data_IF_318673566202
#
_entry.id   IF_318673566202
#
_cell.length_a   1.000
_cell.length_b   1.000
_cell.length_c   1.000
_cell.angle_alpha   90.00
_cell.angle_beta   90.00
_cell.angle_gamma   90.00
#
_symmetry.space_group_name_H-M   'P 1'
#
loop_
_entity.id
_entity.type
_entity.pdbx_description
1 polymer ?
#
# COMPACT_ATOMS: atom_id res chain seq x y z
N UNK A 1 -19.43 -21.72 -26.35
CA UNK A 1 -19.56 -23.59 -26.15
C UNK A 1 -19.86 -23.58 -25.05
N UNK A 2 -19.16 -23.09 -23.44
CA UNK A 2 -20.03 -23.49 -22.13
C UNK A 2 -21.29 -23.46 -22.06
N UNK A 3 -21.75 -22.05 -22.24
CA UNK A 3 -23.08 -21.90 -22.11
C UNK A 3 -23.99 -22.77 -23.02
N UNK A 4 -23.92 -23.50 -24.10
CA UNK A 4 -24.76 -24.65 -24.70
C UNK A 4 -24.63 -25.86 -23.66
N UNK A 5 -23.16 -26.47 -23.49
CA UNK A 5 -22.90 -27.13 -22.89
C UNK A 5 -23.58 -27.36 -20.95
N UNK A 6 -23.53 -25.57 -20.32
CA UNK A 6 -24.43 -25.96 -19.18
C UNK A 6 -25.94 -25.89 -19.42
N UNK A 7 -26.51 -25.74 -20.38
CA UNK A 7 -28.16 -25.87 -20.83
C UNK A 7 -28.39 -27.22 -20.53
N UNK A 8 -27.51 -28.16 -20.36
CA UNK A 8 -27.75 -29.58 -20.37
C UNK A 8 -27.76 -30.11 -18.87
N UNK A 9 -28.62 -31.00 -18.64
CA UNK A 9 -28.74 -31.53 -17.35
C UNK A 9 -27.14 -32.09 -16.74
N UNK A 10 -26.30 -31.58 -15.64
CA UNK A 10 -25.39 -31.59 -15.28
C UNK A 10 -24.60 -32.38 -15.04
N UNK A 11 -25.18 -33.59 -14.40
CA UNK A 11 -25.01 -34.74 -14.07
C UNK A 11 -24.59 -36.05 -14.96
N UNK A 12 -24.75 -35.67 -16.19
CA UNK A 12 -24.45 -36.28 -17.62
C UNK A 12 -22.59 -36.06 -18.17
N UNK A 13 -22.22 -35.09 -17.49
CA UNK A 13 -20.82 -34.90 -17.88
C UNK A 13 -20.02 -33.90 -16.95
N UNK A 14 -20.62 -33.53 -15.49
CA UNK A 14 -19.94 -32.93 -14.50
C UNK A 14 -18.58 -33.75 -14.17
N UNK A 15 -19.09 -35.02 -13.51
CA UNK A 15 -17.92 -35.82 -13.38
C UNK A 15 -17.05 -35.58 -14.12
N UNK A 16 -16.83 -36.28 -15.39
CA UNK A 16 -16.20 -36.69 -16.42
C UNK A 16 -15.22 -34.85 -16.68
N UNK A 17 -15.83 -33.97 -16.90
CA UNK A 17 -15.18 -32.70 -16.64
C UNK A 17 -14.33 -32.63 -15.79
N UNK A 18 -14.63 -32.45 -14.95
CA UNK A 18 -14.04 -32.70 -12.96
C UNK A 18 -12.62 -33.73 -13.55
N UNK A 19 -13.00 -34.39 -13.62
CA UNK A 19 -12.02 -35.66 -13.27
C UNK A 19 -10.50 -35.13 -14.66
N UNK A 20 -10.80 -34.77 -16.13
CA UNK A 20 -10.32 -34.15 -17.15
C UNK A 20 -9.76 -32.98 -16.62
N UNK A 21 -10.07 -32.35 -15.62
CA UNK A 21 -9.35 -30.92 -15.08
C UNK A 21 -8.48 -31.42 -14.23
N UNK A 22 -8.44 -32.18 -13.12
CA UNK A 22 -7.96 -32.76 -12.70
C UNK A 22 -6.37 -33.79 -13.21
N UNK A 23 -7.10 -34.07 -13.81
CA UNK A 23 -6.12 -35.05 -14.64
C UNK A 23 -4.78 -33.91 -15.67
N UNK A 24 -5.25 -32.55 -16.17
CA UNK A 24 -4.87 -31.42 -16.88
C UNK A 24 -4.15 -30.97 -15.91
N UNK A 25 -4.90 -31.03 -14.62
CA UNK A 25 -3.56 -29.73 -13.26
C UNK A 25 -2.38 -31.11 -13.29
N UNK A 26 -2.88 -32.46 -12.94
CA UNK A 26 -1.46 -33.13 -12.53
C UNK A 26 -0.74 -33.24 -13.26
N UNK A 27 -0.67 -32.96 -14.98
CA UNK A 27 -0.23 -33.27 -16.12
C UNK A 27 0.79 -31.66 -15.83
N UNK A 28 0.23 -30.60 -15.67
CA UNK A 28 0.79 -29.22 -15.71
C UNK A 28 1.63 -29.61 -14.37
N UNK A 29 1.23 -30.13 -13.53
CA UNK A 29 1.93 -30.08 -11.76
C UNK A 29 3.63 -30.57 -12.25
N UNK A 30 3.78 -31.69 -13.22
CA UNK A 30 4.41 -32.43 -13.10
C UNK A 30 5.43 -32.20 -14.43
N UNK A 31 4.96 -31.52 -15.64
CA UNK A 31 5.97 -30.65 -17.03
C UNK A 31 6.11 -29.74 -16.20
N UNK A 32 5.73 -28.64 -15.93
CA UNK A 32 6.46 -26.90 -15.21
C UNK A 32 7.22 -26.82 -14.92
N UNK A 33 7.85 -27.76 -13.65
CA UNK A 33 9.19 -27.61 -13.19
C UNK A 33 10.18 -27.97 -14.16
N UNK A 34 9.53 -28.99 -14.98
CA UNK A 34 10.63 -30.01 -15.78
C UNK A 34 11.19 -29.26 -17.18
N UNK A 35 10.12 -28.44 -17.33
CA UNK A 35 10.40 -27.98 -18.72
C UNK A 35 11.55 -27.22 -18.63
N UNK A 36 12.69 -27.63 -20.38
CA UNK A 36 13.24 -26.43 -20.81
C UNK A 36 13.77 -25.61 -21.44
N UNK A 37 12.14 -25.73 -22.25
CA UNK A 37 12.15 -24.94 -23.60
C UNK A 37 11.15 -24.02 -23.48
N UNK A 38 11.04 -22.67 -23.99
CA UNK A 38 10.62 -21.80 -24.10
C UNK A 38 9.07 -21.76 -25.42
N UNK A 39 9.05 -23.37 -26.19
CA UNK A 39 8.36 -23.24 -27.36
C UNK A 39 6.74 -24.03 -26.02
N UNK A 40 5.69 -23.03 -26.99
CA UNK A 40 4.38 -23.77 -25.72
C UNK A 40 4.00 -22.92 -25.34
N UNK A 41 4.43 -22.08 -24.62
CA UNK A 41 4.02 -21.34 -22.82
C UNK A 41 2.52 -20.68 -23.45
N UNK A 42 2.30 -19.92 -24.71
CA UNK A 42 0.83 -19.28 -25.26
C UNK A 42 -0.05 -20.54 -25.61
N UNK A 43 0.08 -21.53 -25.39
CA UNK A 43 -0.84 -23.08 -24.89
C UNK A 43 -1.23 -23.28 -23.45
N UNK A 44 -0.11 -23.00 -22.25
CA UNK A 44 -0.49 -22.74 -21.27
C UNK A 44 -1.29 -22.21 -20.89
N UNK A 45 -1.16 -20.88 -21.85
CA UNK A 45 -2.13 -19.50 -20.96
C UNK A 45 -3.56 -19.66 -21.33
N UNK A 46 -3.66 -20.18 -22.95
CA UNK A 46 -4.70 -20.37 -23.59
C UNK A 46 -5.45 -21.77 -23.29
N UNK A 47 -4.97 -22.26 -22.72
CA UNK A 47 -5.57 -23.49 -21.85
C UNK A 47 -5.90 -23.29 -20.32
N UNK A 48 -5.47 -22.53 -19.38
CA UNK A 48 -5.98 -21.60 -18.32
C UNK A 48 -6.88 -20.61 -18.79
N UNK A 49 -6.65 -19.81 -19.75
CA UNK A 49 -7.87 -19.29 -20.23
C UNK A 49 -9.06 -19.22 -20.27
N UNK A 50 -9.44 -21.10 -21.20
CA UNK A 50 -10.47 -21.71 -21.45
C UNK A 50 -10.93 -22.40 -20.41
N UNK A 51 -9.82 -22.96 -18.88
CA UNK A 51 -10.26 -23.17 -17.87
C UNK A 51 -10.81 -22.15 -16.79
N UNK A 52 -10.50 -21.08 -16.78
CA UNK A 52 -11.38 -20.10 -16.07
C UNK A 52 -12.51 -19.53 -16.54
N UNK A 53 -12.74 -19.81 -18.23
CA UNK A 53 -13.96 -19.40 -18.62
C UNK A 53 -15.66 -20.40 -18.00
N UNK A 54 -15.02 -21.65 -17.44
CA UNK A 54 -15.99 -22.38 -17.08
C UNK A 54 -17.16 -21.99 -15.91
N UNK A 55 -18.39 -22.21 -16.32
CA UNK A 55 -19.30 -21.05 -15.22
C UNK A 55 -19.67 -21.76 -14.22
N UNK A 56 -19.35 -23.40 -14.32
CA UNK A 56 -19.54 -23.76 -12.53
C UNK A 56 -17.86 -23.97 -12.05
N UNK A 57 -17.55 -23.41 -12.38
CA UNK A 57 -16.12 -23.71 -11.66
C UNK A 57 -15.72 -23.05 -10.55
N UNK A 58 -16.91 -22.30 -9.53
CA UNK A 58 -16.93 -21.82 -8.14
C UNK A 58 -17.96 -23.04 -7.41
N UNK A 59 -18.42 -23.53 -7.98
CA UNK A 59 -19.99 -24.85 -7.55
C UNK A 59 -19.56 -25.59 -7.57
N UNK A 60 -19.97 -26.42 -6.11
CA UNK A 60 -20.28 -27.75 -5.77
C UNK A 60 -18.73 -28.91 -5.78
N UNK A 61 -18.36 -30.00 -6.63
CA UNK A 61 -17.27 -30.61 -6.44
C UNK A 61 -16.03 -30.16 -7.58
N UNK A 62 -16.41 -29.14 -8.66
CA UNK A 62 -15.30 -27.97 -9.16
C UNK A 62 -14.72 -27.18 -8.51
N UNK A 63 -15.25 -27.13 -7.19
CA UNK A 63 -14.46 -25.99 -6.13
C UNK A 63 -13.66 -26.39 -5.19
N UNK A 64 -14.50 -28.13 -4.95
CA UNK A 64 -13.87 -28.77 -3.96
C UNK A 64 -12.36 -30.00 -4.93
N UNK A 65 -12.71 -29.83 -6.01
CA UNK A 65 -11.57 -31.14 -6.07
C UNK A 65 -10.66 -30.38 -7.64
N UNK A 66 -11.74 -30.32 -8.70
CA UNK A 66 -11.04 -29.06 -9.81
C UNK A 66 -9.91 -27.89 -9.66
N UNK A 67 -10.91 -26.90 -8.65
CA UNK A 67 -10.35 -25.85 -8.93
C UNK A 67 -8.92 -25.55 -7.87
N UNK A 68 -9.04 -26.27 -6.73
CA UNK A 68 -7.68 -26.66 -5.84
C UNK A 68 -6.33 -27.05 -6.78
N UNK A 69 -6.87 -28.47 -7.59
CA UNK A 69 -5.68 -29.22 -8.58
C UNK A 69 -5.45 -27.59 -9.20
N UNK A 70 -5.65 -26.95 -9.92
CA UNK A 70 -5.49 -26.05 -10.58
C UNK A 70 -4.61 -24.92 -10.31
N UNK A 71 -5.25 -24.43 -9.24
CA UNK A 71 -4.26 -23.70 -8.51
C UNK A 71 -2.86 -24.28 -8.19
N UNK A 72 -3.00 -25.71 -7.77
CA UNK A 72 -1.38 -26.17 -7.68
C UNK A 72 -0.50 -26.21 -8.43
N UNK A 73 -1.39 -26.26 -9.64
CA UNK A 73 -0.49 -26.58 -10.44
C UNK A 73 0.06 -25.02 -11.39
N UNK A 74 -1.17 -23.78 -11.58
CA UNK A 74 -0.76 -22.81 -11.34
C UNK A 74 0.90 -22.04 -10.92
N UNK A 75 0.66 -22.63 -9.83
CA UNK A 75 2.02 -22.04 -8.79
C UNK A 75 3.08 -22.49 -9.66
N UNK A 76 3.47 -23.51 -10.05
CA UNK A 76 4.68 -23.45 -11.01
C UNK A 76 4.89 -23.26 -12.01
N UNK A 77 3.78 -21.89 -12.45
CA UNK A 77 3.93 -20.91 -14.02
C UNK A 77 5.45 -20.31 -13.73
N UNK A 78 6.46 -20.00 -14.56
CA UNK A 78 7.33 -19.24 -14.96
C UNK A 78 6.72 -17.68 -14.84
N UNK A 79 7.63 -16.87 -14.23
CA UNK A 79 7.31 -15.06 -13.82
C UNK A 79 6.65 -14.87 -15.75
N UNK A 80 7.13 -15.03 -17.11
CA UNK A 80 6.57 -14.61 -18.00
C UNK A 80 5.16 -15.61 -18.72
N UNK A 81 4.99 -16.47 -18.17
CA UNK A 81 3.53 -17.01 -18.40
C UNK A 81 2.57 -16.40 -17.47
N UNK A 82 3.12 -16.65 -15.89
CA UNK A 82 2.14 -15.02 -15.31
C UNK A 82 1.82 -14.14 -16.14
N UNK A 83 2.67 -13.29 -16.09
CA UNK A 83 2.84 -11.99 -17.26
C UNK A 83 1.86 -11.69 -18.37
N UNK A 84 2.37 -13.70 -19.10
CA UNK A 84 1.46 -12.83 -20.15
C UNK A 84 -0.25 -13.24 -19.81
N UNK A 85 -0.33 -14.27 -19.20
CA UNK A 85 -1.86 -14.57 -18.59
C UNK A 85 -2.58 -13.18 -17.57
N UNK A 86 -1.67 -12.61 -16.68
CA UNK A 86 -2.13 -11.29 -16.03
C UNK A 86 -2.42 -10.22 -17.61
N UNK A 87 -1.59 -10.20 -18.62
CA UNK A 87 -2.03 -9.01 -19.67
C UNK A 87 -3.27 -9.78 -20.60
N UNK A 88 -3.66 -11.12 -21.15
CA UNK A 88 -4.42 -11.62 -21.48
C UNK A 88 -5.98 -11.56 -20.61
N UNK A 89 -6.01 -11.53 -19.40
CA UNK A 89 -7.11 -11.19 -18.53
C UNK A 89 -7.75 -9.53 -18.26
N UNK A 90 -6.84 -8.98 -18.54
CA UNK A 90 -6.50 -7.32 -18.75
C UNK A 90 -7.23 -7.31 -19.37
N UNK A 91 -7.20 -7.70 -20.73
CA UNK A 91 -8.42 -6.93 -22.23
C UNK A 91 -9.43 -7.32 -22.27
N UNK A 92 -10.02 -5.71 -22.47
CA UNK A 92 -11.34 -5.17 -22.06
C UNK A 92 -12.42 -5.95 -23.04
N UNK A 93 -13.59 -7.05 -22.43
CA UNK A 93 -14.73 -7.54 -22.68
C UNK A 93 -14.75 -9.03 -22.62
N UNK A 94 -14.05 -9.19 -20.90
CA UNK A 94 -14.02 -10.61 -20.63
C UNK A 94 -14.37 -10.26 -19.09
N UNK A 95 -15.94 -10.54 -18.98
CA UNK A 95 -16.77 -10.22 -17.47
C UNK A 95 -15.52 -11.60 -16.15
N UNK A 96 -14.76 -11.79 -16.45
CA UNK A 96 -13.98 -13.00 -16.13
C UNK A 96 -13.10 -12.91 -14.85
N UNK A 97 -12.46 -11.35 -14.37
CA UNK A 97 -11.07 -11.09 -13.35
C UNK A 97 -12.58 -10.96 -12.07
N UNK A 98 -13.77 -10.19 -12.43
CA UNK A 98 -14.78 -10.68 -10.96
C UNK A 98 -15.06 -12.06 -10.69
N UNK A 99 -15.18 -13.13 -11.76
CA UNK A 99 -15.99 -14.46 -11.20
C UNK A 99 -14.73 -14.83 -10.78
N UNK A 100 -13.56 -14.90 -11.58
CA UNK A 100 -12.19 -15.88 -10.89
C UNK A 100 -11.92 -15.05 -9.49
N UNK A 101 -12.21 -14.41 -9.11
CA UNK A 101 -11.60 -13.34 -8.02
C UNK A 101 -12.76 -13.95 -7.12
N UNK A 102 -14.19 -13.63 -7.04
CA UNK A 102 -15.04 -14.88 -6.72
C UNK A 102 -14.87 -15.55 -6.29
N UNK A 103 -14.52 -17.18 -7.67
CA UNK A 103 -14.34 -18.76 -7.12
C UNK A 103 -12.91 -18.38 -6.39
N UNK A 104 -11.95 -17.75 -6.50
CA UNK A 104 -10.97 -17.69 -5.77
C UNK A 104 -11.29 -17.83 -4.58
N UNK A 105 -11.89 -16.66 -4.20
CA UNK A 105 -12.13 -16.14 -2.52
C UNK A 105 -13.05 -16.79 -1.86
N UNK A 106 -13.77 -17.84 -2.36
CA UNK A 106 -15.17 -19.07 -2.01
C UNK A 106 -13.99 -20.17 -1.74
N UNK A 107 -12.72 -20.07 -2.67
CA UNK A 107 -12.27 -21.76 -2.20
C UNK A 107 -11.59 -21.38 -0.99
N UNK A 108 -10.79 -19.79 -0.75
CA UNK A 108 -9.81 -20.06 -0.02
C UNK A 108 -11.11 -19.59 1.56
N UNK A 109 -12.41 -19.09 1.66
CA UNK A 109 -13.30 -18.92 2.47
C UNK A 109 -13.77 -20.15 2.69
N UNK A 110 -14.50 -21.39 1.98
CA UNK A 110 -14.61 -22.39 2.49
C UNK A 110 -13.32 -23.23 3.04
N UNK A 111 -12.31 -23.08 2.81
CA UNK A 111 -10.80 -24.08 3.10
C UNK A 111 -10.68 -23.70 4.40
N UNK A 112 -10.90 -22.08 4.81
CA UNK A 112 -10.59 -21.42 5.61
C UNK A 112 -11.40 -22.25 6.91
N UNK A 113 -13.05 -22.22 6.53
CA UNK A 113 -13.88 -22.94 7.77
C UNK A 113 -13.87 -24.33 7.86
N UNK A 114 -13.16 -25.12 6.80
CA UNK A 114 -13.64 -26.26 7.00
C UNK A 114 -12.20 -26.99 7.75
N UNK A 115 -11.20 -26.27 7.58
CA UNK A 115 -10.23 -26.80 7.76
C UNK A 115 -10.00 -26.82 9.57
N UNK A 116 -9.36 -27.40 10.16
CA UNK A 116 -9.58 -27.10 11.94
C UNK A 116 -8.24 -26.83 12.27
N UNK A 117 -7.53 -25.67 11.67
CA UNK A 117 -6.33 -24.96 12.47
C UNK A 117 -6.06 -25.26 13.72
N UNK A 118 -4.94 -25.47 14.24
CA UNK A 118 -4.64 -25.77 15.56
C UNK A 118 -2.64 -25.61 15.43
N UNK A 119 -2.02 -25.69 16.55
CA UNK A 119 -0.63 -24.75 17.03
C UNK A 119 0.37 -25.71 16.25
N UNK A 120 0.16 -26.63 15.49
CA UNK A 120 1.46 -27.39 14.54
C UNK A 120 0.50 -27.01 12.91
N UNK A 121 -0.40 -26.64 12.63
CA UNK A 121 -0.81 -26.46 11.40
C UNK A 121 -1.73 -25.24 11.16
N UNK A 122 -1.12 -23.89 10.76
CA UNK A 122 -1.68 -23.13 10.24
C UNK A 122 -2.26 -22.58 9.40
N UNK A 123 -3.01 -21.25 8.73
CA UNK A 123 -3.96 -21.43 7.22
C UNK A 123 -2.71 -20.86 6.13
N UNK A 124 -1.37 -20.23 6.67
CA UNK A 124 -0.09 -20.31 6.02
C UNK A 124 0.47 -21.66 5.69
N UNK A 125 0.17 -22.38 6.40
CA UNK A 125 0.42 -23.94 6.13
C UNK A 125 -0.04 -24.78 4.86
N UNK A 126 -1.58 -24.17 4.72
CA UNK A 126 -2.44 -24.68 4.14
C UNK A 126 -2.17 -24.58 2.64
N UNK A 127 -1.95 -25.69 1.77
CA UNK A 127 -1.52 -26.01 0.60
C UNK A 127 -2.52 -24.96 -0.49
N UNK A 128 -4.06 -25.69 0.10
CA UNK A 128 -5.42 -24.79 -1.56
C UNK A 128 -5.32 -23.42 -1.27
N UNK A 129 -4.92 -22.70 -0.02
CA UNK A 129 -5.43 -21.64 0.82
C UNK A 129 -3.90 -20.36 0.13
N UNK A 130 -2.69 -21.25 0.28
CA UNK A 130 -1.40 -20.57 -0.33
C UNK A 130 -1.65 -20.62 -1.96
N UNK A 131 -1.85 -21.69 -2.83
CA UNK A 131 -2.30 -21.96 -3.83
C UNK A 131 -2.62 -20.41 -4.36
N UNK A 132 -4.11 -20.68 -4.13
CA UNK A 132 -5.10 -19.41 -4.51
C UNK A 132 -4.87 -18.26 -4.43
N UNK A 133 -4.09 -18.03 -3.11
CA UNK A 133 -3.32 -16.73 -3.17
C UNK A 133 -2.68 -16.33 -3.99
N UNK A 134 -1.68 -16.93 -4.43
CA UNK A 134 -0.58 -17.11 -5.47
C UNK A 134 -1.15 -16.47 -6.83
N UNK A 135 -2.09 -17.63 -7.44
CA UNK A 135 -2.73 -17.14 -8.61
C UNK A 135 -3.86 -15.78 -8.19
N UNK A 136 -4.38 -15.50 -7.10
CA UNK A 136 -5.04 -14.28 -7.00
C UNK A 136 -3.99 -13.24 -7.41
N UNK A 137 -2.56 -13.45 -6.94
CA UNK A 137 -1.74 -12.18 -7.36
C UNK A 137 -1.56 -11.97 -8.38
N UNK A 138 -2.03 -12.47 -9.62
CA UNK A 138 -1.35 -12.76 -11.40
C UNK A 138 -3.18 -12.14 -11.57
N UNK A 139 -4.04 -12.22 -10.99
CA UNK A 139 -5.42 -11.50 -11.38
C UNK A 139 -5.65 -10.32 -10.72
N UNK A 140 -4.88 -9.37 -9.55
CA UNK A 140 -4.64 -8.78 -8.54
C UNK A 140 -3.64 -7.31 -9.80
N UNK A 141 -2.61 -7.98 -10.26
CA UNK A 141 -2.22 -7.38 -11.32
C UNK A 141 -2.87 -7.35 -12.74
N UNK A 142 -3.36 -8.09 -13.41
CA UNK A 142 -4.15 -7.79 -14.21
C UNK A 142 -5.58 -6.82 -14.23
N UNK A 143 -5.99 -6.81 -12.78
CA UNK A 143 -6.85 -5.80 -12.60
C UNK A 143 -6.59 -4.50 -12.46
N UNK A 144 -5.21 -4.14 -12.54
CA UNK A 144 -4.64 -3.15 -12.25
C UNK A 144 -4.20 -2.69 -14.24
N UNK A 145 -3.56 -3.52 -14.28
CA UNK A 145 -3.59 -3.35 -16.22
C UNK A 145 -5.20 -3.20 -16.60
N UNK A 146 -5.99 -3.64 -16.16
CA UNK A 146 -7.55 -3.67 -16.74
C UNK A 146 -7.77 -1.64 -16.55
N UNK A 147 -7.03 -1.12 -15.53
CA UNK A 147 -7.93 -0.15 -14.75
C UNK A 147 -6.64 0.99 -15.67
N UNK A 148 -6.99 2.20 -14.88
CA UNK A 148 -5.96 3.28 -15.12
C UNK A 148 -4.54 3.46 -14.69
N UNK A 149 -3.85 3.76 -15.29
CA UNK A 149 -2.59 3.66 -14.75
C UNK A 149 -1.96 5.03 -15.17
N UNK A 150 -0.87 5.92 -14.17
CA UNK A 150 -0.58 6.73 -14.47
C UNK A 150 0.97 6.63 -15.29
N UNK A 151 1.32 8.10 -15.99
CA UNK A 151 2.72 7.88 -16.14
C UNK A 151 3.48 7.43 -15.34
N UNK A 152 4.88 6.22 -15.50
CA UNK A 152 5.60 6.44 -14.18
C UNK A 152 6.57 7.70 -13.84
N UNK A 153 6.80 8.41 -15.09
CA UNK A 153 7.18 10.24 -14.56
C UNK A 153 6.84 10.87 -13.79
N UNK A 154 5.57 10.42 -13.21
CA UNK A 154 5.29 10.93 -12.38
C UNK A 154 5.76 10.54 -10.99
N UNK A 155 6.57 9.25 -10.46
CA UNK A 155 7.70 9.02 -9.67
C UNK A 155 8.82 9.88 -9.54
N UNK A 156 8.72 10.46 -8.58
CA UNK A 156 10.12 11.42 -8.39
C UNK A 156 11.00 10.76 -7.78
N UNK A 157 12.15 10.95 -8.73
CA UNK A 157 14.16 10.91 -8.35
C UNK A 157 14.20 12.02 -7.80
N UNK A 158 13.88 13.08 -7.58
CA UNK A 158 14.46 14.35 -6.99
C UNK A 158 14.54 14.43 -5.57
N UNK A 159 13.66 13.60 -4.82
CA UNK A 159 13.91 13.59 -2.69
C UNK A 159 15.36 13.90 -2.79
N UNK A 160 16.19 13.56 -3.28
CA UNK A 160 17.51 14.39 -3.30
C UNK A 160 18.20 15.32 -3.64
N UNK A 161 17.61 16.64 -4.19
CA UNK A 161 18.55 17.81 -4.83
C UNK A 161 17.84 19.22 -4.13
N UNK A 162 17.22 19.19 -3.09
CA UNK A 162 16.71 20.34 -2.95
C UNK A 162 16.21 20.95 -1.22
N UNK A 163 16.78 19.48 -0.72
CA UNK A 163 16.76 19.74 0.94
C UNK A 163 18.33 20.27 1.12
N UNK A 164 18.81 20.98 1.66
CA UNK A 164 19.69 21.59 2.11
C UNK A 164 20.35 20.59 3.09
N UNK A 165 21.32 19.77 2.90
CA UNK A 165 22.39 18.88 3.58
C UNK A 165 22.39 18.56 4.94
N UNK A 166 21.94 19.79 5.39
CA UNK A 166 21.99 20.18 7.03
C UNK A 166 21.23 19.70 7.97
N UNK A 167 20.27 19.18 8.35
CA UNK A 167 18.95 18.92 8.53
C UNK A 167 18.61 18.00 8.89
N UNK A 168 19.19 16.85 7.88
CA UNK A 168 18.80 15.21 8.14
C UNK A 168 20.26 14.73 7.31
N UNK A 169 21.44 15.06 7.55
CA UNK A 169 22.69 14.17 6.94
C UNK A 169 23.20 13.07 7.20
N UNK A 170 22.14 12.55 7.41
CA UNK A 170 22.27 10.98 7.54
C UNK A 170 21.36 10.05 5.74
N UNK A 171 22.21 9.85 4.96
CA UNK A 171 21.47 9.04 3.86
C UNK A 171 20.41 8.07 4.70
N UNK A 172 19.33 8.14 4.55
CA UNK A 172 18.26 6.73 5.27
C UNK A 172 18.96 5.68 4.15
N UNK A 173 19.65 5.12 4.38
CA UNK A 173 19.41 4.06 3.73
C UNK A 173 18.75 3.15 3.46
N UNK A 174 17.84 3.22 2.20
CA UNK A 174 16.41 3.01 1.61
C UNK A 174 16.67 2.10 1.54
N UNK A 175 16.30 1.30 2.30
CA UNK A 175 16.03 -0.58 2.17
C UNK A 175 15.33 -0.34 1.19
N UNK A 176 15.58 -0.58 0.08
CA UNK A 176 13.72 -0.95 -0.99
C UNK A 176 13.06 -2.01 -0.46
N UNK A 177 12.37 -2.25 -0.56
CA UNK A 177 11.45 -3.41 -0.28
C UNK A 177 11.68 -4.19 -1.69
N UNK A 178 11.88 -5.68 -1.52
CA UNK A 178 11.91 -6.49 -2.71
C UNK A 178 10.88 -6.54 -3.36
N UNK A 179 11.67 -5.91 -5.13
CA UNK A 179 10.61 -5.76 -6.27
C UNK A 179 9.57 -7.15 -6.35
N UNK A 180 8.03 -7.36 -6.41
CA UNK A 180 8.02 -8.42 -7.00
C UNK A 180 8.42 -8.90 -8.55
N UNK A 181 8.87 -10.14 -8.81
CA UNK A 181 9.14 -10.51 -10.30
C UNK A 181 8.35 -10.38 -11.21
N UNK A 182 6.65 -10.49 -10.65
CA UNK A 182 5.80 -10.64 -11.62
C UNK A 182 5.54 -8.94 -12.08
N UNK A 183 5.92 -7.96 -11.07
CA UNK A 183 5.22 -6.70 -11.27
C UNK A 183 6.54 -6.06 -11.89
N UNK A 184 7.66 -6.26 -11.60
CA UNK A 184 8.15 -5.99 -12.94
C UNK A 184 8.78 -6.50 -14.03
N UNK A 185 8.43 -7.87 -14.27
CA UNK A 185 8.05 -8.32 -16.07
C UNK A 185 6.66 -7.47 -16.46
N UNK A 186 5.76 -7.41 -16.13
CA UNK A 186 4.67 -6.66 -16.20
C UNK A 186 5.67 -4.65 -16.58
N UNK A 187 6.22 -4.40 -15.77
CA UNK A 187 6.25 -3.27 -15.79
C UNK A 187 4.98 -2.07 -14.97
N UNK A 188 5.10 -3.08 -14.59
CA UNK A 188 3.93 -2.07 -13.37
C UNK A 188 3.86 -1.75 -11.92
N UNK A 189 3.91 -0.57 -11.32
CA UNK A 189 3.94 -0.66 -9.63
C UNK A 189 2.63 0.08 -8.89
N UNK A 190 2.24 -0.87 -7.90
CA UNK A 190 1.10 -0.51 -7.23
C UNK A 190 0.58 0.86 -7.43
N UNK A 191 1.74 1.68 -7.11
CA UNK A 191 1.51 2.86 -7.17
C UNK A 191 0.85 3.95 -8.15
N UNK A 192 0.95 3.54 -9.28
CA UNK A 192 0.77 3.83 -10.40
C UNK A 192 -0.49 3.69 -11.12
N UNK A 193 -1.22 3.01 -9.92
CA UNK A 193 -2.78 2.35 -10.35
C UNK A 193 -3.37 3.62 -9.76
N UNK A 194 -4.07 4.73 -10.55
CA UNK A 194 -5.02 5.60 -9.96
C UNK A 194 -6.35 5.03 -10.03
N UNK A 195 -6.91 4.02 -10.77
CA UNK A 195 -8.21 3.25 -10.59
C UNK A 195 -8.06 2.03 -10.87
N UNK A 196 -7.75 1.25 -10.28
CA UNK A 196 -8.29 0.09 -10.78
C UNK A 196 -9.44 -0.47 -10.84
N UNK A 197 -9.46 -1.94 -12.27
CA UNK A 197 -10.92 -2.50 -12.83
C UNK A 197 -12.08 -2.63 -12.05
N UNK A 198 -11.64 -3.44 -10.92
CA UNK A 198 -12.17 -3.63 -9.63
C UNK A 198 -11.64 -2.94 -8.14
N UNK A 199 -12.17 -2.57 -7.38
CA UNK A 199 -11.90 -2.18 -6.14
C UNK A 199 -10.80 -2.96 -5.11
N UNK A 200 -9.44 -2.48 -4.67
CA UNK A 200 -8.86 -3.01 -4.44
C UNK A 200 -9.51 -3.43 -3.11
N UNK A 201 -10.15 -3.19 -2.72
CA UNK A 201 -10.94 -4.09 -1.39
C UNK A 201 -11.80 -5.21 -1.28
N UNK A 202 -12.68 -5.03 -2.75
CA UNK A 202 -13.10 -6.15 -3.15
C UNK A 202 -11.61 -7.67 -3.17
N UNK A 203 -10.64 -7.52 -3.29
CA UNK A 203 -9.84 -8.62 -3.03
C UNK A 203 -9.31 -8.82 -1.68
N UNK A 204 -10.13 -8.21 -0.78
CA UNK A 204 -10.05 -8.98 0.79
C UNK A 204 -10.69 -10.12 1.09
N UNK A 205 -10.18 -10.75 2.14
CA UNK A 205 -10.97 -12.00 2.95
C UNK A 205 -10.75 -11.50 4.00
N UNK A 206 -12.07 -11.33 4.67
CA UNK A 206 -12.31 -11.04 5.59
C UNK A 206 -12.13 -12.52 7.06
N UNK A 207 -12.64 -13.21 6.39
CA UNK A 207 -12.08 -14.55 7.17
C UNK A 207 -10.92 -15.24 7.50
N UNK A 208 -10.63 -15.37 6.30
CA UNK A 208 -8.73 -15.04 6.25
C UNK A 208 -8.01 -14.45 7.41
N UNK A 209 -8.59 -13.17 7.14
CA UNK A 209 -7.84 -11.86 8.17
C UNK A 209 -8.03 -12.14 9.33
N UNK A 210 -8.90 -12.92 9.55
CA UNK A 210 -9.24 -13.06 11.03
C UNK A 210 -8.77 -13.89 11.33
N UNK A 211 -8.42 -14.91 10.39
CA UNK A 211 -7.80 -16.29 11.03
C UNK A 211 -6.44 -16.10 10.94
N UNK A 212 -5.88 -15.30 10.61
CA UNK A 212 -3.94 -14.86 10.39
C UNK A 212 -3.39 -14.97 11.85
N UNK A 213 -2.29 -15.46 12.36
CA UNK A 213 -1.73 -14.75 13.30
C UNK A 213 -0.60 -14.23 12.95
N UNK A 214 -0.79 -13.07 13.06
CA UNK A 214 0.38 -12.25 12.29
C UNK A 214 1.44 -12.31 12.84
N UNK A 215 1.88 -13.00 13.72
CA UNK A 215 2.87 -12.91 14.62
C UNK A 215 4.18 -13.95 13.90
N UNK A 216 3.25 -14.99 13.72
CA UNK A 216 3.49 -16.25 13.04
C UNK A 216 4.51 -16.03 11.60
N UNK A 217 3.29 -15.52 10.63
CA UNK A 217 3.32 -14.90 9.79
C UNK A 217 4.41 -13.99 9.32
N UNK A 218 4.60 -12.85 10.15
CA UNK A 218 5.77 -12.09 10.30
C UNK A 218 7.32 -13.05 10.26
N UNK A 219 6.64 -14.02 11.47
CA UNK A 219 8.39 -15.00 11.50
C UNK A 219 8.95 -15.40 9.99
N UNK A 220 7.56 -15.60 9.36
CA UNK A 220 7.77 -16.56 8.20
C UNK A 220 7.99 -15.44 7.38
N UNK A 221 7.71 -14.41 7.01
CA UNK A 221 8.62 -13.49 6.24
C UNK A 221 9.87 -12.81 6.43
N UNK A 222 10.68 -12.94 8.08
CA UNK A 222 11.41 -12.63 8.10
C UNK A 222 12.62 -14.04 7.82
N UNK A 223 11.84 -14.77 7.41
CA UNK A 223 12.84 -16.56 7.53
C UNK A 223 13.22 -16.36 6.10
N UNK A 224 14.64 -17.07 6.28
CA UNK A 224 15.16 -16.94 5.08
C UNK A 224 15.02 -18.39 4.70
N UNK A 225 14.19 -19.42 5.36
CA UNK A 225 13.58 -20.78 4.96
C UNK A 225 12.98 -20.59 4.14
N UNK A 226 12.15 -19.83 2.89
CA UNK A 226 11.27 -18.77 2.32
C UNK A 226 10.27 -19.44 2.41
N UNK A 227 9.83 -19.87 3.55
CA UNK A 227 7.88 -20.22 3.69
C UNK A 227 7.13 -19.05 3.77
N UNK A 228 6.25 -19.57 2.84
CA UNK A 228 4.91 -19.15 2.57
C UNK A 228 4.41 -17.61 3.86
N UNK A 229 4.18 -16.55 2.95
CA UNK A 229 3.96 -15.51 4.29
C UNK A 229 2.79 -14.55 3.43
N UNK A 230 1.72 -14.41 4.10
CA UNK A 230 0.48 -13.08 3.71
C UNK A 230 0.82 -11.86 3.33
N UNK A 231 1.89 -11.78 4.45
CA UNK A 231 2.91 -10.16 4.17
C UNK A 231 3.40 -9.97 2.26
N UNK A 232 3.66 -10.89 2.23
CA UNK A 232 4.24 -10.91 0.70
C UNK A 232 2.90 -10.95 -0.35
N UNK A 233 1.36 -10.91 -0.18
CA UNK A 233 0.14 -11.14 -0.86
C UNK A 233 -0.62 -9.25 -0.02
N UNK A 234 0.04 -8.81 0.64
CA UNK A 234 -1.08 -8.00 1.76
C UNK A 234 -2.24 -7.77 0.80
N UNK A 235 -2.65 -7.69 -0.28
CA UNK A 235 -3.44 -7.51 -1.33
C UNK A 235 -4.78 -8.09 -0.71
N UNK A 236 -4.80 -9.13 -0.07
CA UNK A 236 -5.84 -10.11 -0.05
C UNK A 236 -6.25 -10.02 2.06
N UNK A 237 -5.26 -9.29 2.36
CA UNK A 237 -4.94 -8.88 4.04
C UNK A 237 -6.22 -7.53 4.07
N UNK A 238 -6.95 -7.44 5.37
CA UNK A 238 -7.84 -6.10 5.73
C UNK A 238 -6.95 -5.34 6.19
N UNK A 239 -7.41 -3.58 5.96
CA UNK A 239 -6.59 -2.93 6.69
C UNK A 239 -6.23 -3.32 8.21
N UNK A 240 -6.88 -3.91 9.05
CA UNK A 240 -6.84 -4.04 10.11
C UNK A 240 -5.80 -4.99 10.16
N UNK A 241 -5.89 -6.29 9.88
CA UNK A 241 -4.73 -6.96 10.18
C UNK A 241 -3.42 -6.75 9.11
N UNK A 242 -3.39 -6.00 8.19
CA UNK A 242 -2.28 -5.14 7.45
C UNK A 242 -1.51 -4.48 8.74
N UNK A 243 -2.45 -3.08 9.72
CA UNK A 243 -2.02 -2.64 10.66
C UNK A 243 -1.14 -3.31 11.35
N UNK A 244 -1.93 -4.52 11.91
CA UNK A 244 -1.06 -5.29 13.24
C UNK A 244 0.47 -5.82 12.71
N UNK A 245 0.00 -6.55 11.14
CA UNK A 245 1.11 -6.68 10.43
C UNK A 245 2.85 -5.86 10.45
N UNK A 246 2.34 -4.28 10.51
CA UNK A 246 3.00 -3.16 11.28
C UNK A 246 3.38 -3.13 12.23
N UNK A 247 2.40 -3.30 13.27
CA UNK A 247 2.77 -3.10 14.46
C UNK A 247 3.85 -4.29 14.55
N UNK A 248 3.62 -5.55 14.31
CA UNK A 248 4.33 -6.81 14.97
C UNK A 248 6.18 -6.52 14.61
N UNK A 249 5.87 -5.61 13.46
CA UNK A 249 7.68 -4.66 12.52
C UNK A 249 8.24 -3.92 13.24
N UNK A 250 7.48 -3.09 13.50
CA UNK A 250 8.14 -1.90 14.70
C UNK A 250 8.17 -2.22 15.59
N UNK A 251 7.25 -3.24 16.49
CA UNK A 251 7.94 -3.82 17.82
C UNK A 251 9.22 -4.41 18.15
N UNK A 252 8.95 -5.49 17.03
CA UNK A 252 10.39 -6.38 16.46
C UNK A 252 11.84 -5.11 16.86
N UNK A 253 11.23 -4.54 15.66
CA UNK A 253 12.49 -3.53 15.39
C UNK A 253 12.67 -2.75 16.57
N UNK A 254 11.98 -1.93 17.50
CA UNK A 254 12.26 -1.52 19.18
C UNK A 254 12.97 -2.54 20.00
N UNK A 255 12.45 -3.35 19.96
CA UNK A 255 12.99 -4.54 20.69
C UNK A 255 14.36 -5.08 20.49
N UNK A 256 14.42 -5.06 18.80
CA UNK A 256 16.07 -5.16 18.62
C UNK A 256 16.91 -4.08 19.03
N UNK A 257 16.25 -2.65 18.84
CA UNK A 257 17.55 -1.30 18.89
C UNK A 257 17.35 -1.33 20.41
N UNK A 258 16.37 -1.33 21.38
CA UNK A 258 16.75 -2.11 22.28
C UNK A 258 17.47 -2.84 23.38
N UNK A 259 17.69 -3.75 22.66
CA UNK A 259 18.89 -4.96 22.95
C UNK A 259 19.92 -4.52 22.71
N UNK A 260 20.23 -3.70 21.87
CA UNK A 260 21.51 -3.30 20.75
C UNK A 260 22.06 -2.15 22.21
N UNK A 261 21.27 -1.35 22.26
CA UNK A 261 21.26 -0.16 23.33
C UNK A 261 21.34 -1.32 25.05
N UNK A 262 21.26 -2.03 25.60
CA UNK A 262 21.51 -2.65 26.70
C UNK A 262 23.17 -3.39 26.52
N UNK A 263 23.01 -3.75 25.18
CA UNK A 263 24.09 -4.71 25.18
C UNK A 263 25.55 -3.50 25.04
N UNK A 264 25.49 -2.32 24.26
CA UNK A 264 26.05 -1.12 24.10
C UNK A 264 26.30 -0.35 26.08
N UNK A 265 25.39 -0.12 26.93
CA UNK A 265 25.52 0.33 28.17
C UNK A 265 26.64 -0.47 28.73
N UNK A 266 26.23 -2.09 29.02
CA UNK A 266 27.30 -3.09 29.51
C UNK A 266 28.40 -3.60 28.89
N UNK A 267 28.89 -2.76 27.96
CA UNK A 267 30.39 -2.53 27.12
C UNK A 267 30.85 -1.03 27.75
N UNK A 268 29.94 -0.17 28.41
CA UNK A 268 30.27 0.97 29.54
C UNK A 268 30.39 2.23 27.89
N UNK A 269 29.43 1.81 27.13
CA UNK A 269 29.09 2.80 26.04
C UNK A 269 28.18 3.45 26.41
N UNK A 270 27.23 5.05 26.57
CA UNK A 270 26.76 5.67 27.41
C UNK A 270 25.20 5.34 26.01
N UNK A 271 24.11 4.59 26.53
CA UNK A 271 23.18 4.49 25.30
C UNK A 271 21.74 4.09 25.71
N UNK A 272 20.98 4.97 25.85
CA UNK A 272 19.88 4.87 26.35
C UNK A 272 19.02 4.30 25.32
N UNK A 273 17.55 3.11 25.95
CA UNK A 273 16.93 2.03 25.79
C UNK A 273 15.85 2.86 25.07
N UNK A 274 15.51 4.06 24.85
CA UNK A 274 14.02 4.33 24.61
C UNK A 274 14.57 5.68 24.16
N UNK A 275 13.63 5.87 22.97
CA UNK A 275 13.23 8.05 22.63
C UNK A 275 13.01 8.64 23.56
N UNK A 276 13.46 8.94 24.16
CA UNK A 276 13.33 10.17 25.81
C UNK A 276 12.86 11.46 25.61
N UNK A 277 11.72 11.80 24.87
CA UNK A 277 11.23 13.06 25.02
C UNK A 277 10.78 13.92 26.04
N UNK A 278 11.46 15.13 26.68
CA UNK A 278 11.19 16.01 27.65
C UNK A 278 11.07 17.11 27.20
N UNK A 279 9.44 17.82 27.24
CA UNK A 279 8.71 18.69 27.28
C UNK A 279 8.11 19.45 27.96
N UNK A 280 7.91 20.80 27.87
CA UNK A 280 6.71 21.48 28.65
C UNK A 280 5.85 21.75 28.04
N UNK A 281 4.80 21.77 28.47
CA UNK A 281 3.17 21.58 28.21
C UNK A 281 3.07 23.10 27.29
N UNK A 282 3.47 23.94 27.93
CA UNK A 282 3.87 25.60 26.94
C UNK A 282 4.84 26.03 25.52
N UNK A 283 4.96 24.71 25.37
CA UNK A 283 6.68 25.29 24.52
C UNK A 283 6.84 23.76 23.90
N UNK A 284 6.03 22.91 24.01
CA UNK A 284 5.80 21.61 22.99
C UNK A 284 6.49 21.30 21.79
N UNK A 285 6.03 22.54 21.24
CA UNK A 285 6.70 22.34 19.55
C UNK A 285 7.72 22.74 19.44
N UNK A 286 8.50 23.97 20.22
CA UNK A 286 10.15 24.31 20.39
C UNK A 286 10.92 23.32 20.98
N UNK A 287 10.41 22.72 22.22
CA UNK A 287 10.94 21.98 22.61
C UNK A 287 11.55 20.19 22.46
N UNK A 288 9.81 19.98 21.68
CA UNK A 288 10.21 18.70 20.70
C UNK A 288 10.84 18.96 19.15
N UNK A 289 11.07 19.83 18.77
CA UNK A 289 11.72 20.22 17.69
C UNK A 289 13.53 20.09 17.89
N UNK A 290 14.06 20.64 19.40
CA UNK A 290 15.10 21.04 19.60
C UNK A 290 16.01 19.92 19.94
N UNK A 291 14.89 18.51 20.53
CA UNK A 291 14.75 17.58 21.54
C UNK A 291 15.30 16.24 20.19
N UNK A 292 14.29 16.45 19.22
CA UNK A 292 14.46 15.53 17.77
C UNK A 292 15.58 15.97 16.63
N UNK A 293 16.01 17.22 17.07
CA UNK A 293 17.08 17.62 16.53
C UNK A 293 18.54 17.35 16.19
N UNK A 294 18.43 17.21 17.97
CA UNK A 294 19.51 16.72 18.67
C UNK A 294 19.76 15.44 18.68
N UNK A 295 18.58 14.91 18.61
CA UNK A 295 18.36 13.18 18.39
C UNK A 295 19.06 12.70 17.04
N UNK A 296 18.58 13.52 16.19
CA UNK A 296 18.42 13.01 14.75
C UNK A 296 20.49 13.36 14.01
N UNK A 297 20.84 14.40 15.09
CA UNK A 297 22.31 15.06 14.87
C UNK A 297 22.84 13.96 15.11
N UNK A 298 23.11 13.26 16.57
CA UNK A 298 23.96 12.69 17.15
C UNK A 298 23.50 10.94 16.48
N UNK A 299 22.08 10.39 16.38
CA UNK A 299 21.98 8.95 15.81
C UNK A 299 20.76 8.97 15.72
N UNK A 300 20.62 8.93 14.19
CA UNK A 300 19.40 8.82 13.67
C UNK A 300 18.11 7.77 14.10
N UNK A 301 18.95 6.26 14.54
CA UNK A 301 18.59 5.34 14.38
C UNK A 301 17.54 5.29 15.90
N UNK A 302 17.97 6.05 16.83
CA UNK A 302 17.60 6.76 17.97
C UNK A 302 16.13 6.92 17.85
N UNK A 303 15.94 7.52 16.52
CA UNK A 303 14.43 7.88 16.32
C UNK A 303 13.66 6.16 15.91
N UNK A 304 14.00 4.95 16.20
CA UNK A 304 13.63 3.95 15.81
C UNK A 304 13.65 3.14 17.14
N UNK A 305 13.58 3.90 18.32
CA UNK A 305 13.64 3.44 19.74
C UNK A 305 12.08 3.56 19.94
N UNK A 306 11.36 2.84 21.07
CA UNK A 306 10.01 3.48 21.33
C UNK A 306 10.08 4.23 22.37
N UNK A 307 8.96 5.22 22.02
CA UNK A 307 9.36 6.41 22.17
C UNK A 307 8.36 6.87 24.37
N UNK A 308 8.97 7.52 24.66
CA UNK A 308 8.63 7.54 25.96
C UNK A 308 8.38 9.21 26.18
N UNK A 309 7.64 9.88 26.38
CA UNK A 309 7.75 11.35 27.00
C UNK A 309 7.12 11.70 28.22
N UNK A 310 8.49 12.38 28.67
CA UNK A 310 7.81 13.39 29.90
C UNK A 310 7.78 14.75 30.13
N UNK A 311 6.52 14.98 30.61
CA UNK A 311 6.63 16.44 30.63
C UNK A 311 7.09 17.10 32.12
N UNK A 312 7.86 18.24 31.89
CA UNK A 312 8.73 18.91 32.59
C UNK A 312 7.56 18.87 34.33
N UNK A 313 8.59 18.73 35.15
CA UNK A 313 7.48 19.05 36.57
C UNK A 313 6.81 18.20 36.78
N UNK A 314 6.32 16.96 36.22
CA UNK A 314 5.04 16.17 35.98
C UNK A 314 5.66 14.61 36.06
N UNK A 315 5.14 14.28 37.46
CA UNK A 315 5.32 12.56 38.09
C UNK A 315 4.33 11.99 37.41
N UNK A 316 5.20 11.18 36.00
CA UNK A 316 4.13 9.92 35.65
C UNK A 316 5.45 8.97 34.92
N UNK A 317 5.14 7.54 34.86
CA UNK A 317 5.15 6.72 33.99
C UNK A 317 4.65 6.90 32.96
N UNK A 318 5.36 6.85 31.48
CA UNK A 318 4.61 6.63 30.40
C UNK A 318 4.14 5.02 29.67
N UNK A 319 3.03 5.04 29.71
CA UNK A 319 2.71 3.79 29.43
C UNK A 319 1.68 3.14 27.65
N UNK A 320 1.77 5.06 27.78
CA UNK A 320 1.56 5.08 26.52
C UNK A 320 0.07 6.30 26.26
N UNK A 321 -0.28 6.23 27.41
CA UNK A 321 -1.01 7.76 28.01
C UNK A 321 -0.54 9.54 27.81
N UNK A 322 0.57 9.37 27.97
CA UNK A 322 1.58 10.35 27.72
C UNK A 322 1.93 10.58 26.39
N UNK A 323 2.43 9.73 25.83
CA UNK A 323 2.83 9.83 24.54
C UNK A 323 1.62 10.19 23.40
N UNK A 324 0.38 9.60 23.73
CA UNK A 324 -0.76 9.81 22.78
C UNK A 324 -0.95 11.31 23.51
N UNK A 325 -1.10 11.71 24.64
CA UNK A 325 -1.17 13.20 24.89
C UNK A 325 -0.50 14.17 24.10
N UNK A 326 1.05 14.11 24.28
CA UNK A 326 1.69 14.53 23.31
C UNK A 326 1.48 14.89 22.16
N UNK A 327 1.17 13.67 21.39
CA UNK A 327 0.72 13.58 20.08
C UNK A 327 -0.80 14.67 19.27
N UNK A 328 -1.47 14.90 20.60
CA UNK A 328 -2.55 15.28 20.45
C UNK A 328 -2.10 16.73 20.61
N UNK A 329 -1.69 17.40 21.53
CA UNK A 329 -1.02 18.80 21.94
C UNK A 329 -0.60 19.16 20.72
N UNK A 330 0.72 18.41 19.75
CA UNK A 330 1.51 19.04 19.08
C UNK A 330 0.75 19.06 17.41
N UNK A 331 -0.78 18.17 17.23
CA UNK A 331 -1.43 18.19 16.17
C UNK A 331 -2.48 19.63 16.70
N UNK A 332 -2.84 19.59 17.27
CA UNK A 332 -4.06 20.84 17.73
C UNK A 332 -3.15 21.80 17.69
N UNK A 333 -1.58 21.93 18.03
CA UNK A 333 -0.82 23.20 17.47
C UNK A 333 -0.38 23.29 16.12
N UNK A 334 -0.22 22.39 15.32
CA UNK A 334 -0.09 22.44 14.22
C UNK A 334 -1.12 23.03 13.42
N UNK A 335 -2.19 22.68 13.03
CA UNK A 335 -3.48 22.64 12.91
C UNK A 335 -3.88 23.97 13.21
N UNK A 336 -3.66 24.76 14.10
CA UNK A 336 -3.93 26.34 14.88
C UNK A 336 -3.66 26.88 13.92
N UNK A 337 -4.78 28.00 13.09
CA UNK A 337 -4.65 28.70 12.07
C UNK A 337 -3.59 29.49 12.07
N UNK A 338 -3.07 30.02 13.77
CA UNK A 338 -2.06 31.13 14.31
C UNK A 338 -0.93 30.44 13.73
N UNK A 339 -0.67 29.49 13.57
CA UNK A 339 0.78 29.00 13.50
C UNK A 339 0.98 29.17 11.94
N UNK A 340 -0.20 29.10 10.92
CA UNK A 340 0.02 29.61 9.76
C UNK A 340 0.91 28.81 8.69
N UNK A 341 0.68 27.38 9.38
CA UNK A 341 1.41 26.23 8.49
C UNK A 341 0.44 25.20 7.57
N UNK A 342 -0.59 25.39 7.69
CA UNK A 342 -1.70 24.70 6.86
C UNK A 342 -2.87 25.35 6.94
N UNK A 343 -3.35 24.99 5.71
CA UNK A 343 -5.00 26.08 5.47
C UNK A 343 -5.96 24.65 5.33
N UNK A 344 -7.69 24.97 5.71
CA UNK A 344 -8.29 24.49 5.56
C UNK A 344 -8.93 24.82 3.84
N UNK A 345 -9.00 23.30 3.68
CA UNK A 345 -9.50 23.84 2.01
C UNK A 345 -11.19 23.72 2.08
N UNK A 346 -12.12 24.68 1.88
CA UNK A 346 -13.79 24.98 2.73
C UNK A 346 -14.59 23.82 2.21
N UNK A 347 -14.28 23.29 0.77
CA UNK A 347 -15.23 22.18 0.04
C UNK A 347 -15.17 20.92 1.02
N UNK A 348 -13.73 20.35 0.50
CA UNK A 348 -13.42 18.59 1.37
C UNK A 348 -13.07 19.06 2.52
N UNK A 349 -12.76 20.32 3.11
CA UNK A 349 -12.40 20.18 5.11
C UNK A 349 -11.02 19.37 4.89
N UNK A 350 -10.11 19.63 4.19
CA UNK A 350 -8.81 18.56 4.37
C UNK A 350 -8.04 19.78 4.53
N UNK A 351 -6.84 19.17 5.62
CA UNK A 351 -5.49 20.27 5.61
C UNK A 351 -4.31 20.32 4.47
N UNK A 352 -4.11 21.01 4.13
CA UNK A 352 -3.50 21.65 2.71
C UNK A 352 -1.60 22.34 3.52
N UNK A 353 -0.89 22.44 3.08
CA UNK A 353 -0.17 23.50 3.15
C UNK A 353 0.01 24.57 2.79
N UNK A 354 0.36 25.73 3.77
CA UNK A 354 -0.09 27.06 3.54
C UNK A 354 1.60 27.37 2.69
N UNK A 355 1.17 28.05 1.38
CA UNK A 355 2.23 28.34 0.41
C UNK A 355 2.77 29.49 0.63
N UNK A 356 2.34 30.44 1.62
CA UNK A 356 2.56 31.64 2.21
C UNK A 356 3.58 31.86 3.76
N UNK A 357 3.57 30.44 3.82
CA UNK A 357 3.53 29.80 5.70
C UNK A 357 5.43 30.82 5.78
N UNK A 358 5.52 31.51 7.13
CA UNK A 358 6.41 32.07 7.91
C UNK A 358 7.54 31.62 8.44
N UNK A 359 7.01 30.15 8.81
CA UNK A 359 7.41 29.03 9.56
C UNK A 359 8.38 28.42 8.64
N UNK A 360 9.74 28.04 9.18
CA UNK A 360 10.88 27.52 8.62
C UNK A 360 11.02 26.00 8.53
N UNK A 361 11.55 25.29 7.52
CA UNK A 361 11.56 23.96 7.20
C UNK A 361 11.81 22.80 8.10
N UNK A 362 12.26 23.96 9.69
CA UNK A 362 12.71 22.32 10.55
C UNK A 362 11.00 22.16 11.16
N UNK A 363 10.10 23.27 11.78
CA UNK A 363 8.93 22.96 11.72
C UNK A 363 8.02 21.87 11.01
N UNK A 364 8.73 22.27 9.69
CA UNK A 364 7.63 20.84 8.31
C UNK A 364 7.94 19.61 9.03
N UNK A 365 9.66 19.60 8.94
CA UNK A 365 10.11 18.51 9.60
C UNK A 365 10.40 18.20 10.56
N UNK A 366 9.63 18.55 11.68
CA UNK A 366 9.09 17.98 13.02
C UNK A 366 7.56 17.10 12.72
N UNK A 367 6.94 17.60 12.12
CA UNK A 367 5.34 17.24 11.38
C UNK A 367 5.80 16.04 10.83
N UNK A 368 6.58 15.77 10.14
CA UNK A 368 7.26 14.55 9.13
C UNK A 368 7.92 13.62 10.27
N UNK A 369 8.36 14.14 11.44
CA UNK A 369 8.87 13.15 12.29
C UNK A 369 7.77 12.77 13.13
N UNK A 370 6.81 13.67 13.48
CA UNK A 370 5.77 13.42 14.49
C UNK A 370 4.67 12.43 14.04
N UNK A 371 4.52 12.60 12.21
CA UNK A 371 3.19 11.85 11.41
C UNK A 371 3.95 10.24 11.71
N UNK A 372 5.33 10.51 11.64
CA UNK A 372 6.05 8.99 11.57
C UNK A 372 6.48 8.06 13.01
N UNK A 373 6.62 8.86 13.92
CA UNK A 373 6.37 8.37 15.21
C UNK A 373 4.72 7.94 15.51
N UNK A 374 4.14 8.51 14.74
CA UNK A 374 2.60 8.16 15.77
C UNK A 374 2.82 6.66 14.95
N UNK A 375 2.74 6.64 13.68
CA UNK A 375 3.32 5.40 12.86
C UNK A 375 3.48 4.30 13.75
N UNK A 376 4.67 4.53 13.63
CA UNK A 376 5.62 3.48 14.30
C UNK A 376 5.15 3.17 15.99
N UNK A 377 4.47 3.59 16.61
CA UNK A 377 4.24 4.09 18.39
C UNK A 377 2.76 3.61 17.49
N UNK A 378 2.34 3.02 17.00
CA UNK A 378 0.73 2.68 16.42
C UNK A 378 -0.09 3.60 17.65
N UNK A 379 -0.08 4.65 16.80
CA UNK A 379 -0.79 6.32 17.72
C UNK A 379 -1.48 6.51 16.44
N UNK A 380 -3.00 6.19 16.25
CA UNK A 380 -4.30 6.90 15.52
C UNK A 380 -3.88 8.45 15.46
N UNK A 381 -3.42 9.32 14.90
CA UNK A 381 -3.46 11.04 13.99
C UNK A 381 -4.91 11.17 13.44
N UNK A 382 -5.91 12.41 14.36
CA UNK A 382 -6.80 12.95 13.28
C UNK A 382 -6.48 14.02 12.87
N UNK A 383 -5.93 13.61 11.33
CA UNK A 383 -5.04 14.30 10.59
C UNK A 383 -6.39 14.54 9.16
N UNK A 384 -6.98 15.58 8.31
CA UNK A 384 -7.83 14.71 7.24
C UNK A 384 -6.60 15.21 6.21
N UNK A 385 -5.60 15.12 6.07
CA UNK A 385 -4.42 15.14 4.35
C UNK A 385 -5.41 14.63 3.15
N UNK A 386 -5.32 15.50 1.76
CA UNK A 386 -5.85 14.93 0.78
C UNK A 386 -4.69 13.76 0.09
N UNK A 387 -5.46 12.68 -0.59
CA UNK A 387 -5.03 11.51 -1.06
C UNK A 387 -3.34 11.62 -1.53
N UNK A 388 -3.15 13.13 -2.11
CA UNK A 388 -2.04 13.22 -2.57
C UNK A 388 -1.35 13.83 -1.72
N UNK A 389 -1.28 13.89 -0.52
CA UNK A 389 -0.30 13.86 0.50
C UNK A 389 0.46 12.39 0.25
N UNK A 390 -0.33 11.20 0.81
CA UNK A 390 0.09 10.14 0.98
C UNK A 390 0.87 9.77 -0.19
N UNK A 391 0.55 9.82 -1.90
CA UNK A 391 1.25 9.94 -3.37
C UNK A 391 2.44 10.44 -2.71
N UNK A 392 2.63 11.82 -2.72
CA UNK A 392 4.08 12.82 -2.59
C UNK A 392 5.13 11.99 -1.41
N UNK A 393 4.24 11.41 0.01
CA UNK A 393 5.11 10.67 0.66
C UNK A 393 5.79 9.20 0.03
N UNK A 394 5.21 9.36 -0.58
CA UNK A 394 5.33 7.42 -1.66
C UNK A 394 6.55 7.73 -2.61
N UNK A 395 6.71 9.38 -3.17
CA UNK A 395 7.47 9.39 -3.74
C UNK A 395 7.05 9.75 -4.91
N UNK A 396 5.66 10.05 -5.10
CA UNK A 396 4.59 10.29 -6.36
C UNK A 396 4.82 11.85 -6.21
N UNK A 397 4.76 13.11 -7.50
CA UNK A 397 4.64 13.84 -7.50
C UNK A 397 2.86 14.36 -7.95
N UNK A 398 2.33 15.20 -7.67
CA UNK A 398 1.17 15.65 -7.76
C UNK A 398 0.33 15.71 -9.18
N UNK A 399 -0.80 14.86 -9.70
CA UNK A 399 -1.17 15.43 -10.93
C UNK A 399 -2.46 15.52 -11.15
N UNK A 400 -3.15 16.06 -12.43
CA UNK A 400 -4.13 16.95 -11.97
C UNK A 400 -5.20 16.31 -11.72
N UNK A 401 -5.47 14.92 -11.47
CA UNK A 401 -6.48 14.14 -11.24
C UNK A 401 -6.79 14.48 -9.47
N UNK A 402 -5.51 14.54 -9.03
CA UNK A 402 -5.53 14.53 -7.39
C UNK A 402 -6.12 15.99 -7.39
N UNK A 403 -6.25 17.44 -8.41
CA UNK A 403 -7.29 18.34 -7.82
C UNK A 403 -8.42 17.92 -7.67
N UNK A 404 -9.03 16.80 -8.25
CA UNK A 404 -10.61 16.21 -8.07
C UNK A 404 -10.89 16.18 -6.66
N UNK A 405 -9.87 15.80 -5.66
CA UNK A 405 -9.57 15.18 -4.55
C UNK A 405 -9.42 16.33 -3.21
N UNK A 406 -8.89 17.42 -4.03
CA UNK A 406 -8.62 18.04 -2.92
C UNK A 406 -9.31 19.80 -3.23
N UNK A 407 -8.91 19.76 -4.63
CA UNK A 407 -9.95 21.06 -4.59
C UNK A 407 -10.71 20.79 -6.42
N UNK A 408 -12.21 20.67 -5.88
CA UNK A 408 -12.70 20.12 -7.09
C UNK A 408 -13.64 21.11 -7.70
N UNK A 409 -13.62 22.11 -7.42
CA UNK A 409 -13.78 23.51 -8.16
C UNK A 409 -12.87 23.46 -9.34
N UNK A 410 -11.42 23.80 -8.70
CA UNK A 410 -10.33 24.35 -9.91
C UNK A 410 -10.67 22.97 -10.56
N UNK A 411 -10.00 21.32 -10.01
CA UNK A 411 -10.94 20.59 -11.03
C UNK A 411 -11.61 21.20 -12.39
N UNK A 412 -13.00 20.98 -12.31
CA UNK A 412 -14.10 21.19 -12.83
C UNK A 412 -13.56 22.11 -13.82
N UNK A 413 -13.27 23.27 -13.25
CA UNK A 413 -13.17 24.69 -13.96
C UNK A 413 -11.91 23.97 -15.00
N UNK A 414 -10.73 23.47 -14.83
CA UNK A 414 -9.55 23.32 -15.53
C UNK A 414 -10.03 21.94 -16.31
N UNK A 415 -10.99 21.11 -16.12
CA UNK A 415 -11.50 19.84 -16.73
C UNK A 415 -12.47 20.60 -17.96
N UNK A 416 -13.19 21.58 -17.46
CA UNK A 416 -13.90 22.34 -18.65
C UNK A 416 -13.40 23.01 -19.56
N UNK A 417 -12.49 23.28 -19.28
CA UNK A 417 -11.39 24.18 -20.33
C UNK A 417 -10.78 23.62 -20.96
N UNK A 418 -10.03 21.91 -20.72
CA UNK A 418 -9.90 20.99 -21.25
C UNK A 418 -10.72 20.09 -22.15
N UNK A 419 -11.51 19.88 -21.87
CA UNK A 419 -12.55 19.51 -23.07
C UNK A 419 -13.43 20.34 -23.64
N UNK A 420 -13.65 21.19 -24.03
CA UNK A 420 -13.89 22.64 -24.46
C UNK A 420 -13.36 22.15 -26.15
N UNK A 421 -13.91 22.67 -26.79
CA UNK A 421 -13.87 22.05 -28.64
C UNK A 421 -14.22 23.22 -29.47
N UNK A 422 -15.21 24.13 -28.83
CA UNK A 422 -15.40 25.32 -29.94
C UNK A 422 -13.92 25.96 -29.98
N UNK A 423 -13.42 27.16 -31.14
CA UNK A 423 -12.82 27.31 -32.20
C UNK A 423 -12.51 29.00 -31.27
N UNK A 424 -13.28 29.48 -30.44
CA UNK A 424 -13.23 30.64 -29.59
C UNK A 424 -13.15 29.98 -28.36
N UNK A 425 -12.43 29.28 -27.72
CA UNK A 425 -11.71 29.08 -26.29
C UNK A 425 -10.76 30.36 -25.57
N UNK A 426 -10.13 31.46 -26.72
CA UNK A 426 -9.24 32.30 -26.34
C UNK A 426 -10.21 33.47 -25.78
N UNK A 427 -11.23 33.58 -26.20
CA UNK A 427 -12.19 34.67 -26.24
C UNK A 427 -13.05 34.42 -24.90
N UNK A 428 -13.68 33.32 -24.81
CA UNK A 428 -14.48 32.94 -23.94
C UNK A 428 -13.69 32.52 -22.62
N UNK A 429 -12.74 31.79 -22.28
CA UNK A 429 -11.71 31.77 -20.91
C UNK A 429 -11.12 33.17 -20.51
N UNK A 430 -10.48 34.03 -21.57
CA UNK A 430 -9.59 35.26 -22.05
C UNK A 430 -8.46 34.88 -20.65
N UNK A 431 -7.86 33.45 -20.62
CA UNK A 431 -6.53 32.96 -19.48
C UNK A 431 -5.42 33.86 -20.29
N UNK A 432 -4.36 33.78 -19.02
CA UNK A 432 -2.95 33.70 -19.47
C UNK A 432 -2.45 32.84 -18.86
N UNK A 433 -1.14 32.44 -19.15
CA UNK A 433 -0.36 31.70 -18.29
C UNK A 433 0.31 31.98 -16.70
N UNK A 434 -0.30 33.29 -16.45
CA UNK A 434 -0.21 34.11 -14.99
C UNK A 434 -1.32 33.72 -14.39
N UNK A 435 -1.32 32.88 -12.67
CA UNK A 435 -2.19 33.12 -11.90
C UNK A 435 -2.60 33.68 -10.72
N UNK A 436 -3.22 33.70 -9.94
CA UNK A 436 -3.29 34.60 -8.91
C UNK A 436 -3.98 33.88 -7.56
N UNK A 437 -3.69 34.07 -6.43
CA UNK A 437 -3.95 33.38 -5.04
C UNK A 437 -3.73 34.68 -3.93
N UNK A 438 -4.46 34.02 -3.35
CA UNK A 438 -4.85 35.23 -1.91
C UNK A 438 -3.75 34.47 -0.89
N UNK A 439 -2.84 35.17 -0.23
CA UNK A 439 -2.04 35.29 1.34
C UNK A 439 -3.44 34.54 2.21
N UNK A 440 -2.64 34.54 3.41
CA UNK A 440 -3.35 34.44 4.64
C UNK A 440 -3.90 35.51 5.19
N UNK A 441 -3.47 37.05 4.55
CA UNK A 441 -3.63 38.32 4.83
C UNK A 441 -4.76 39.00 4.20
N UNK A 442 -5.46 37.82 2.65
CA UNK A 442 -6.13 38.60 1.61
C UNK A 442 -5.04 39.08 0.46
N UNK A 443 -4.17 39.52 0.65
CA UNK A 443 -3.60 40.27 -0.36
C UNK A 443 -3.50 39.38 -1.67
N UNK A 444 -3.36 39.44 -2.68
CA UNK A 444 -3.65 39.14 -4.14
C UNK A 444 -2.23 38.83 -4.37
N UNK A 445 -1.64 37.61 -4.84
CA UNK A 445 -0.10 37.13 -5.03
C UNK A 445 -0.46 37.05 -6.68
N UNK A 446 0.31 37.39 -7.31
CA UNK A 446 0.01 36.70 -9.04
C UNK A 446 1.76 36.14 -8.92
N UNK A 447 1.91 34.79 -10.14
CA UNK A 447 2.68 33.82 -10.16
C UNK A 447 2.73 33.40 -11.64
N UNK A 448 3.59 33.59 -12.34
CA UNK A 448 3.74 32.89 -13.97
C UNK A 448 4.32 31.79 -14.09
N UNK A 449 3.60 31.37 -14.36
CA UNK A 449 3.41 29.72 -14.48
C UNK A 449 4.62 29.10 -15.78
N UNK A 450 4.94 30.42 -16.49
CA UNK A 450 5.71 30.08 -17.57
C UNK A 450 6.94 31.54 -17.76
N UNK A 451 8.12 31.77 -18.21
CA UNK A 451 8.03 32.88 -18.58
C UNK A 451 7.76 33.57 -19.56
N UNK A 452 7.30 34.78 -19.01
CA UNK A 452 6.45 35.96 -19.82
C UNK A 452 5.19 35.70 -19.61
N UNK A 453 4.29 34.85 -18.35
CA UNK A 453 2.96 34.31 -18.34
C UNK A 453 1.87 35.25 -18.59
#
# INVERSE_FOLDING_TARGET
AFTALFKLKTSIFENALINALVTLAGNLQMELPTRKERENQDDIVNVLLIVFEIPALGSGDFLETALPAICRAAQWLPVEVQAKLARMWSNVGRSSIRNILENLQQLITLRVILTPFHRDLFVQDENVITSATKLMKILYYANMLAGSLESPDLRCDEMSGSMDSSYLASKVNKSTPPVDPLAEELGIHVLDCRKPFLPFSEFYNELLSDTVEMDRDFANYKSELGKFSFMHYPFILTPATKTMGLYFDNRIRMYSERRISILQAVTGLPSQPYLRLKVRRDHIIDDALVELEMISMDNPNDLKKQLVVEFEGEQGIDEGGVSKEFFQLVIEEIFNPDYAMFTVQPETQTVWFNPTSFESDAQFTLIGIVLGLAIYNNVILAVNFPMVLYRKLMGKRGSFEDLQDWNPVLYNSLKQMLEYSDSDLDEVFMQTFRISYQDVFGSTIDYDLKEKG
#
